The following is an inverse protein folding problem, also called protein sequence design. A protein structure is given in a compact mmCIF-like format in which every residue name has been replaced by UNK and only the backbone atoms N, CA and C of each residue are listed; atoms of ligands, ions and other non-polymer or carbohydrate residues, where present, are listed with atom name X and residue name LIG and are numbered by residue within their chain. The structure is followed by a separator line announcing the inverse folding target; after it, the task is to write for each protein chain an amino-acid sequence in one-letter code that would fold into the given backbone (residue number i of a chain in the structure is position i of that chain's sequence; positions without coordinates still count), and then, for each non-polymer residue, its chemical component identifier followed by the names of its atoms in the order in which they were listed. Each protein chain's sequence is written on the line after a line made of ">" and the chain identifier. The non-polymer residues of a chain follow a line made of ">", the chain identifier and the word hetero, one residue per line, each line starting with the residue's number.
data_IF_419583178361
#
_entry.id   IF_419583178361
#
_cell.length_a   1.000
_cell.length_b   1.000
_cell.length_c   1.000
_cell.angle_alpha   90.00
_cell.angle_beta   90.00
_cell.angle_gamma   90.00
#
_symmetry.space_group_name_H-M   'P 1'
#
loop_
_entity.id
_entity.type
_entity.pdbx_description
1 polymer ?
#
# COMPACT_ATOMS: atom_id res chain seq x y z
N UNK A 1 8.46 -13.81 13.91
CA UNK A 1 7.94 -12.66 13.89
C UNK A 1 8.41 -11.80 12.93
N UNK A 2 9.11 -10.79 12.85
CA UNK A 2 9.78 -9.73 12.35
C UNK A 2 9.83 -10.00 10.82
N UNK A 3 9.90 -11.16 10.49
CA UNK A 3 9.48 -11.61 8.96
C UNK A 3 8.32 -11.34 8.91
N UNK A 4 7.25 -11.87 9.32
CA UNK A 4 5.61 -12.07 8.88
C UNK A 4 5.61 -10.18 9.10
N UNK A 5 5.43 -9.70 9.91
CA UNK A 5 5.23 -8.47 10.18
C UNK A 5 6.04 -7.42 8.81
N UNK A 6 7.24 -7.81 8.58
CA UNK A 6 8.16 -7.30 6.98
C UNK A 6 7.20 -7.56 5.68
N UNK A 7 6.62 -9.32 6.16
CA UNK A 7 5.67 -9.19 4.41
C UNK A 7 4.62 -8.97 4.42
N UNK A 8 3.90 -8.75 5.22
CA UNK A 8 2.81 -7.86 5.66
C UNK A 8 2.90 -6.03 5.21
N UNK A 9 3.71 -5.99 6.03
CA UNK A 9 4.13 -4.33 5.86
C UNK A 9 4.25 -4.35 4.62
N UNK A 10 5.31 -5.09 3.74
CA UNK A 10 5.73 -5.15 2.17
C UNK A 10 4.39 -5.33 1.24
N UNK A 11 3.75 -6.37 1.75
CA UNK A 11 2.19 -6.23 1.04
C UNK A 11 1.54 -4.97 1.11
N UNK A 12 1.34 -4.35 2.06
CA UNK A 12 0.46 -3.17 2.64
C UNK A 12 1.19 -2.14 1.23
N UNK A 13 2.46 -2.36 1.84
CA UNK A 13 3.42 -1.00 0.85
C UNK A 13 2.77 -1.51 -0.99
N UNK A 14 2.89 -2.34 -1.37
CA UNK A 14 2.60 -3.01 -2.82
C UNK A 14 0.81 -1.96 -3.01
N UNK A 15 0.47 -2.53 -2.11
CA UNK A 15 -1.38 -2.67 -2.43
C UNK A 15 -1.35 -1.09 -1.88
N UNK A 16 -0.85 0.19 -1.33
CA UNK A 16 -0.85 1.71 -1.60
C UNK A 16 -0.34 1.92 -2.85
N UNK A 17 0.46 1.30 -3.47
CA UNK A 17 1.33 1.82 -4.57
C UNK A 17 0.62 1.45 -6.01
N UNK A 18 -0.23 0.61 -5.78
CA UNK A 18 -0.90 -0.09 -7.15
C UNK A 18 -2.10 0.70 -6.90
N UNK A 19 -3.22 0.79 -5.89
CA UNK A 19 -4.09 1.48 -5.71
C UNK A 19 -4.16 2.86 -6.30
N UNK A 20 -2.96 3.39 -5.59
CA UNK A 20 -3.01 4.94 -5.93
C UNK A 20 -2.61 5.00 -7.33
N UNK A 21 -1.60 4.25 -8.39
CA UNK A 21 -1.44 4.29 -9.58
C UNK A 21 -2.66 3.63 -10.47
N UNK A 22 -3.80 2.90 -9.88
CA UNK A 22 -4.62 2.63 -10.32
C UNK A 22 -6.04 3.73 -10.47
N UNK A 23 -5.79 4.26 -9.52
CA UNK A 23 -6.73 5.20 -9.75
C UNK A 23 -6.50 7.03 -9.87
N UNK A 24 -4.91 7.03 -10.57
CA UNK A 24 -4.33 7.69 -10.99
C UNK A 24 -4.46 7.57 -12.55
N UNK A 25 -4.12 6.38 -13.04
CA UNK A 25 -5.02 6.28 -14.36
C UNK A 25 -5.70 6.48 -15.35
N UNK A 26 -7.31 6.12 -14.26
CA UNK A 26 -8.64 6.74 -14.72
C UNK A 26 -8.65 7.89 -14.04
N UNK A 27 -7.95 9.05 -13.32
CA UNK A 27 -8.42 10.57 -12.99
C UNK A 27 -7.41 11.41 -13.18
N UNK A 28 -6.20 10.86 -13.49
CA UNK A 28 -5.00 11.85 -13.68
C UNK A 28 -5.00 12.90 -12.81
N UNK A 29 -5.82 12.58 -11.58
CA UNK A 29 -5.69 13.66 -10.43
C UNK A 29 -5.23 12.89 -9.15
N UNK A 30 -5.01 14.12 -8.49
CA UNK A 30 -4.05 13.28 -7.29
C UNK A 30 -4.76 13.42 -6.27
N UNK A 31 -5.64 14.43 -5.56
CA UNK A 31 -6.58 14.43 -5.03
C UNK A 31 -7.75 12.42 -4.81
N UNK A 32 -8.49 12.65 -5.75
CA UNK A 32 -9.00 11.01 -5.59
C UNK A 32 -8.22 9.96 -5.34
N UNK A 33 -7.01 9.88 -6.01
CA UNK A 33 -5.66 8.87 -5.23
C UNK A 33 -5.76 8.69 -3.80
N UNK A 34 -5.74 9.86 -3.20
CA UNK A 34 -5.25 10.12 -2.37
C UNK A 34 -6.47 9.20 -1.16
N UNK A 35 -8.01 10.19 -1.35
CA UNK A 35 -9.29 9.92 -1.09
C UNK A 35 -8.85 8.03 -0.91
N UNK A 36 -8.90 7.12 -2.37
CA UNK A 36 -8.93 6.28 -2.35
C UNK A 36 -7.92 5.75 -1.11
N UNK A 37 -6.69 6.19 -1.17
CA UNK A 37 -5.71 5.08 -0.12
C UNK A 37 -6.19 5.74 1.16
N UNK A 38 -6.91 6.93 1.62
CA UNK A 38 -7.14 6.81 3.16
C UNK A 38 -8.24 5.71 3.52
N UNK A 39 -9.27 5.90 2.38
CA UNK A 39 -10.47 5.38 3.01
C UNK A 39 -10.00 3.65 3.05
N UNK A 40 -9.18 3.22 2.00
CA UNK A 40 -8.90 1.57 1.98
C UNK A 40 -8.08 1.42 3.70
N UNK A 41 -7.15 2.62 3.91
CA UNK A 41 -6.02 2.77 5.12
C UNK A 41 -7.68 2.73 6.47
N UNK A 42 -8.85 2.85 6.40
CA UNK A 42 -9.73 3.26 7.28
C UNK A 42 -10.81 2.11 7.39
N UNK A 43 -10.70 1.33 6.23
CA UNK A 43 -11.12 -0.05 5.85
C UNK A 43 -10.67 -1.47 6.83
N UNK A 44 -9.33 -1.19 6.52
CA UNK A 44 -8.21 -1.94 7.17
C UNK A 44 -8.46 -1.29 9.02
N UNK A 45 -8.35 -0.53 9.15
CA UNK A 45 -8.01 -0.30 10.05
C UNK A 45 -9.47 -0.66 10.97
N UNK A 46 -10.65 -0.86 10.20
CA UNK A 46 -12.23 -0.95 10.89
C UNK A 46 -12.29 -2.48 10.67
N UNK A 47 -11.79 -3.10 9.33
CA UNK A 47 -12.34 -4.29 9.53
C UNK A 47 -11.56 -5.63 9.34
N UNK A 48 -10.05 -5.05 9.48
CA UNK A 48 -8.72 -5.99 9.44
C UNK A 48 -8.49 -6.52 10.91
N UNK A 49 -8.98 -7.76 11.12
CA UNK A 49 -8.02 -7.87 12.74
C UNK A 49 -7.20 -7.70 12.92
N UNK A 50 -6.49 -7.09 13.91
CA UNK A 50 -4.90 -6.74 14.08
C UNK A 50 -4.29 -8.16 14.65
N UNK A 51 -4.87 -9.59 14.44
CA UNK A 51 -4.32 -10.51 14.51
C UNK A 51 -3.05 -10.92 13.25
N UNK A 52 -2.26 -11.70 13.80
CA UNK A 52 -1.53 -12.27 12.18
C UNK A 52 -2.24 -13.39 12.38
N UNK A 53 -2.42 -14.18 11.20
CA UNK A 53 -3.08 -15.79 10.90
C UNK A 53 -2.15 -16.57 11.96
N UNK A 54 -3.48 -16.75 12.16
CA UNK A 54 -1.85 -18.49 13.37
C UNK A 54 -1.94 -19.58 12.19
N UNK A 55 -2.57 -19.71 11.02
CA UNK A 55 -2.28 -20.58 9.90
C UNK A 55 -0.62 -20.12 9.68
N UNK A 56 -0.06 -18.85 9.10
CA UNK A 56 0.90 -18.37 8.98
C UNK A 56 1.78 -18.54 9.99
N UNK A 57 2.11 -18.73 11.01
CA UNK A 57 2.83 -18.71 12.44
C UNK A 57 2.88 -19.76 11.90
N UNK A 58 2.53 -21.21 12.14
CA UNK A 58 2.49 -22.86 12.02
C UNK A 58 3.26 -23.10 10.64
N UNK A 59 2.73 -22.24 9.09
CA UNK A 59 2.98 -22.88 8.01
C UNK A 59 4.72 -21.93 7.84
N UNK A 60 5.22 -21.16 8.72
CA UNK A 60 6.31 -20.58 8.52
C UNK A 60 7.49 -21.34 9.46
N UNK A 61 7.08 -22.07 10.24
CA UNK A 61 7.65 -22.90 11.46
C UNK A 61 8.17 -21.77 12.85
N UNK A 62 7.14 -20.92 13.04
CA UNK A 62 7.02 -20.02 14.28
C UNK A 62 5.98 -20.83 15.50
N UNK A 63 6.98 -20.98 16.46
CA UNK A 63 6.27 -21.74 17.56
C UNK A 63 5.37 -20.00 18.13
N UNK A 64 3.99 -20.67 18.03
CA UNK A 64 2.94 -19.56 19.08
C UNK A 64 3.50 -18.61 20.18
N UNK A 65 3.59 -17.75 19.90
CA UNK A 65 4.21 -16.95 21.56
C UNK A 65 3.18 -16.47 22.35
N UNK A 66 3.65 -17.18 23.67
CA UNK A 66 2.83 -16.96 24.63
C UNK A 66 2.41 -15.48 24.98
N UNK A 67 3.43 -14.40 24.75
CA UNK A 67 2.72 -13.08 24.77
C UNK A 67 2.91 -12.53 23.13
N UNK A 68 1.88 -11.74 22.14
CA UNK A 68 2.34 -11.01 21.89
C UNK A 68 2.68 -9.55 22.13
N UNK A 69 4.12 -9.50 21.55
CA UNK A 69 4.64 -8.32 22.58
C UNK A 69 3.64 -7.22 21.46
N UNK A 70 3.32 -6.61 20.37
CA UNK A 70 2.48 -6.07 19.92
C UNK A 70 1.02 -6.57 19.87
N UNK A 71 0.36 -4.92 20.13
CA UNK A 71 -1.51 -5.08 20.12
C UNK A 71 -1.53 -4.71 19.04
N UNK A 72 -3.16 -5.58 18.94
CA UNK A 72 -3.63 -5.48 17.51
C UNK A 72 -4.06 -3.84 16.66
N UNK A 73 -3.66 -2.86 17.76
CA UNK A 73 -3.61 -1.95 17.21
C UNK A 73 -2.44 -1.29 16.47
N UNK A 74 -1.34 -1.98 16.89
CA UNK A 74 -0.24 -1.08 16.61
C UNK A 74 0.05 -2.00 15.11
N UNK A 75 -0.39 -3.54 14.77
CA UNK A 75 -0.19 -4.22 13.66
C UNK A 75 -1.08 -3.35 12.78
N UNK A 76 -2.17 -3.02 12.74
CA UNK A 76 -2.96 -2.60 11.65
C UNK A 76 -2.71 -1.29 12.00
N UNK A 77 -2.39 -0.02 12.73
CA UNK A 77 -1.15 1.05 12.20
C UNK A 77 0.05 0.92 11.45
N UNK A 78 0.69 -0.59 11.98
CA UNK A 78 2.06 -0.56 10.68
C UNK A 78 1.76 -0.63 9.47
N UNK A 79 0.48 -1.86 9.27
CA UNK A 79 -0.07 -2.17 7.86
C UNK A 79 -0.89 -0.77 7.18
N UNK A 80 -1.64 0.25 7.99
CA UNK A 80 -1.60 1.78 7.49
C UNK A 80 -0.39 2.64 6.65
N UNK A 81 0.57 2.42 7.52
CA UNK A 81 1.93 3.18 7.59
C UNK A 81 2.36 2.50 5.93
N UNK A 82 2.55 1.55 5.82
CA UNK A 82 2.91 0.93 4.71
C UNK A 82 2.26 0.66 3.58
N UNK A 83 0.90 0.93 4.10
CA UNK A 83 -0.01 1.68 2.70
C UNK A 83 0.48 3.02 2.06
N UNK A 84 0.31 3.79 3.18
CA UNK A 84 0.50 5.30 3.00
C UNK A 84 1.99 5.63 2.69
N UNK A 85 2.88 4.62 2.88
CA UNK A 85 4.50 4.96 2.23
C UNK A 85 4.49 4.74 1.07
N UNK A 86 3.96 3.25 0.51
CA UNK A 86 4.10 2.78 -0.72
C UNK A 86 3.17 3.97 -1.70
N UNK A 87 1.72 4.65 -1.36
CA UNK A 87 1.03 5.26 -1.71
C UNK A 87 1.73 6.76 -2.60
N UNK A 88 2.60 7.42 -1.30
CA UNK A 88 3.25 8.63 -0.94
C UNK A 88 4.72 8.00 -2.13
N UNK A 89 5.39 6.96 -2.58
CA UNK A 89 6.09 6.41 -3.59
C UNK A 89 5.70 6.59 -4.56
N UNK A 90 4.66 6.23 -5.24
CA UNK A 90 3.88 6.15 -6.34
C UNK A 90 3.29 7.71 -6.64
N UNK A 91 3.35 8.56 -5.68
CA UNK A 91 2.94 9.32 -6.20
C UNK A 91 4.09 10.68 -6.45
N UNK A 92 5.27 10.40 -5.64
CA UNK A 92 6.44 11.30 -5.90
C UNK A 92 6.98 10.55 -7.59
N UNK A 93 7.05 9.17 -8.25
CA UNK A 93 6.78 8.86 -8.93
C UNK A 93 6.36 9.21 -10.46
N UNK A 94 5.25 9.35 -10.15
CA UNK A 94 4.06 10.02 -10.89
C UNK A 94 4.61 11.34 -11.25
N UNK A 95 4.41 12.49 -9.99
CA UNK A 95 5.11 13.91 -9.76
C UNK A 95 6.27 13.86 -10.58
N UNK A 96 7.61 13.08 -10.68
CA UNK A 96 8.52 12.97 -11.59
C UNK A 96 8.47 12.93 -12.75
N UNK A 97 7.69 12.24 -13.29
CA UNK A 97 7.03 11.56 -14.33
C UNK A 97 6.42 12.83 -15.02
N UNK A 98 5.50 13.53 -14.92
CA UNK A 98 5.05 14.53 -15.10
C UNK A 98 5.89 16.17 -15.35
N UNK A 99 7.14 16.14 -14.65
CA UNK A 99 8.02 16.92 -14.55
C UNK A 99 9.05 16.77 -15.56
N UNK A 100 9.03 15.42 -15.66
CA UNK A 100 10.17 15.15 -17.08
C UNK A 100 8.89 14.66 -18.59
N UNK A 101 7.95 15.62 -18.72
CA UNK A 101 6.98 15.08 -19.65
C UNK A 101 6.73 13.38 -20.43
N UNK A 102 6.99 12.55 -19.88
CA UNK A 102 6.69 11.45 -20.29
C UNK A 102 5.05 11.24 -20.14
N UNK A 103 4.67 12.24 -19.68
CA UNK A 103 3.08 11.70 -19.31
C UNK A 103 2.25 12.20 -20.73
N UNK A 104 3.16 13.42 -21.44
CA UNK A 104 2.58 14.27 -22.39
C UNK A 104 2.29 12.92 -23.79
N UNK A 105 1.48 12.97 -24.26
CA UNK A 105 0.72 12.09 -25.45
C UNK A 105 1.68 11.66 -26.33
N UNK A 106 2.20 10.52 -26.66
CA UNK A 106 3.31 10.09 -27.55
C UNK A 106 2.65 10.64 -28.71
N UNK A 107 3.59 11.40 -29.90
CA UNK A 107 2.98 11.97 -31.03
C UNK A 107 2.83 11.47 -32.05
N UNK A 108 1.44 10.70 -31.98
CA UNK A 108 0.64 9.90 -32.48
C UNK A 108 0.07 10.53 -33.89
N UNK A 109 -0.09 12.14 -33.51
CA UNK A 109 -0.67 13.41 -34.80
C UNK A 109 -0.34 13.20 -36.38
N UNK A 110 1.14 12.75 -35.83
CA UNK A 110 2.01 12.41 -37.09
C UNK A 110 2.09 11.04 -38.39
N UNK A 111 1.21 10.45 -38.07
CA UNK A 111 0.87 9.07 -39.11
C UNK A 111 0.40 9.34 -39.93
N UNK A 112 0.57 9.75 -41.48
CA UNK A 112 0.05 10.25 -42.74
C UNK A 112 -0.77 9.61 -42.92
#
# INVERSE_FOLDING_TARGET
>A
MIRIISIEFLLMFVVGAVTFRLVWAFTGKTLPCWISVLLLAALILLFVPGHIDESLIVEFGGKLPEKYPLTPLALNLLRCAGLLLGALLAAIVIRKRKKIGLEDQPPYDDFP
#
